data_IF_492613462339
#
_entry.id   IF_492613462339
#
_cell.length_a   1.000
_cell.length_b   1.000
_cell.length_c   1.000
_cell.angle_alpha   90.00
_cell.angle_beta   90.00
_cell.angle_gamma   90.00
#
_symmetry.space_group_name_H-M   'P 1'
#
loop_
_entity.id
_entity.type
_entity.pdbx_description
1 polymer ?
#
# COMPACT_ATOMS: atom_id res chain seq x y z
N UNK A 1 6.03 -20.73 -1.82
CA UNK A 1 7.22 -19.50 -2.20
C UNK A 1 6.55 -18.17 -3.05
N UNK A 2 7.13 -17.51 -2.03
CA UNK A 2 6.55 -15.91 -2.66
C UNK A 2 6.69 -15.22 -3.54
N UNK A 3 6.85 -13.94 -3.67
CA UNK A 3 7.38 -13.36 -4.05
C UNK A 3 8.35 -12.99 -5.30
N UNK A 4 9.24 -13.66 -4.20
CA UNK A 4 10.67 -13.73 -4.23
C UNK A 4 11.21 -15.12 -5.37
N UNK A 5 10.52 -16.09 -5.48
CA UNK A 5 11.07 -17.20 -6.24
C UNK A 5 10.13 -16.53 -7.75
N UNK A 6 9.10 -15.30 -7.58
CA UNK A 6 7.97 -14.95 -8.74
C UNK A 6 9.29 -14.56 -9.88
N UNK A 7 10.37 -13.39 -8.89
CA UNK A 7 11.25 -12.70 -9.45
C UNK A 7 12.53 -13.31 -9.65
N UNK A 8 12.89 -14.41 -8.91
CA UNK A 8 13.67 -15.64 -9.56
C UNK A 8 13.71 -16.64 -11.03
N UNK A 9 12.20 -16.74 -11.30
CA UNK A 9 11.73 -17.40 -12.34
C UNK A 9 11.59 -16.49 -13.58
N UNK A 10 10.82 -14.78 -13.21
CA UNK A 10 10.85 -14.24 -14.64
C UNK A 10 10.74 -12.75 -13.98
N UNK A 11 11.95 -12.24 -14.27
CA UNK A 11 12.14 -10.92 -13.55
C UNK A 11 11.74 -9.89 -14.68
N UNK A 12 10.85 -9.85 -15.77
CA UNK A 12 10.36 -9.21 -16.54
C UNK A 12 9.22 -8.86 -16.19
N UNK A 13 8.39 -10.35 -15.60
CA UNK A 13 6.79 -10.17 -15.35
C UNK A 13 6.35 -10.01 -14.10
N UNK A 14 7.71 -9.83 -13.18
CA UNK A 14 7.59 -9.95 -11.46
C UNK A 14 7.89 -8.31 -11.14
N UNK A 15 7.08 -7.49 -10.36
CA UNK A 15 7.65 -6.18 -9.97
C UNK A 15 8.52 -6.44 -8.89
N UNK A 16 9.79 -5.48 -8.75
CA UNK A 16 11.01 -5.61 -7.54
C UNK A 16 10.17 -5.32 -6.53
N UNK A 17 10.19 -5.66 -4.68
CA UNK A 17 9.84 -4.93 -3.76
C UNK A 17 10.48 -3.51 -3.52
N UNK A 18 12.16 -3.33 -4.23
CA UNK A 18 12.85 -2.04 -3.67
C UNK A 18 12.66 -0.88 -5.25
N UNK A 19 12.04 -1.67 -6.13
CA UNK A 19 11.41 -0.44 -7.06
C UNK A 19 10.21 0.36 -7.02
N UNK A 20 10.59 1.61 -7.05
CA UNK A 20 9.43 2.44 -6.85
C UNK A 20 8.02 1.86 -8.31
N UNK A 21 7.07 2.13 -8.59
CA UNK A 21 6.27 1.86 -9.85
C UNK A 21 6.63 2.17 -10.60
N UNK A 22 7.07 1.58 -11.75
CA UNK A 22 7.39 1.73 -13.16
C UNK A 22 6.42 2.51 -14.02
N UNK A 23 5.08 2.51 -13.87
CA UNK A 23 3.87 2.76 -14.50
C UNK A 23 3.20 4.33 -14.04
N UNK A 24 2.70 4.91 -14.88
CA UNK A 24 1.67 6.04 -14.27
C UNK A 24 0.82 5.62 -13.30
N UNK A 25 0.47 6.46 -12.49
CA UNK A 25 -0.74 6.18 -11.31
C UNK A 25 -2.13 5.92 -12.27
N UNK A 26 -2.16 7.24 -13.03
CA UNK A 26 -3.40 7.65 -13.86
C UNK A 26 -3.58 6.38 -14.80
N UNK A 27 -2.31 5.50 -15.54
CA UNK A 27 -3.21 4.88 -16.33
C UNK A 27 -3.96 3.65 -15.94
N UNK A 28 -5.07 3.83 -17.08
CA UNK A 28 -5.85 2.87 -16.56
C UNK A 28 -7.36 3.44 -16.04
N UNK A 29 -7.18 4.34 -15.54
CA UNK A 29 -8.39 4.99 -14.65
C UNK A 29 -8.54 6.08 -15.56
N UNK A 30 -9.90 5.82 -16.23
CA UNK A 30 -10.79 7.14 -17.49
C UNK A 30 -11.16 8.57 -16.64
N UNK A 31 -11.80 8.20 -15.33
CA UNK A 31 -12.22 9.08 -14.76
C UNK A 31 -11.18 9.73 -13.56
N UNK A 32 -9.93 9.07 -13.72
CA UNK A 32 -8.87 9.71 -12.25
C UNK A 32 -9.14 8.61 -11.46
N UNK A 33 -8.31 8.60 -10.43
CA UNK A 33 -7.99 8.36 -8.97
C UNK A 33 -8.40 9.02 -7.99
N UNK A 34 -9.29 8.60 -6.98
CA UNK A 34 -9.09 9.56 -5.80
C UNK A 34 -8.22 9.27 -4.97
N UNK A 35 -7.44 10.48 -4.44
CA UNK A 35 -6.83 10.76 -3.40
C UNK A 35 -7.09 10.16 -2.18
N UNK A 36 -5.77 9.79 -1.60
CA UNK A 36 -5.79 9.52 -0.24
C UNK A 36 -5.96 10.89 0.61
N UNK A 37 -6.88 11.15 1.89
CA UNK A 37 -6.69 11.94 2.76
C UNK A 37 -5.96 11.78 4.22
N UNK A 38 -5.12 12.28 4.33
CA UNK A 38 -4.73 12.18 5.71
C UNK A 38 -5.73 13.06 6.23
N UNK A 39 -6.46 12.63 7.80
CA UNK A 39 -6.99 13.26 8.84
C UNK A 39 -6.56 13.66 9.73
N UNK A 40 -5.34 13.37 10.57
CA UNK A 40 -4.25 13.72 11.01
C UNK A 40 -3.35 14.90 10.76
N UNK A 41 -3.18 15.47 11.41
CA UNK A 41 -2.14 17.05 11.30
C UNK A 41 -1.37 16.40 11.61
N UNK A 42 -0.15 17.25 11.02
CA UNK A 42 1.25 17.23 11.49
C UNK A 42 1.46 17.43 12.66
N UNK A 43 1.22 18.29 13.41
CA UNK A 43 1.70 18.91 14.58
C UNK A 43 0.59 18.27 15.80
N UNK A 44 -0.73 17.36 15.29
CA UNK A 44 -1.01 16.66 16.31
C UNK A 44 -0.19 15.09 16.62
N UNK A 45 0.45 14.63 15.29
CA UNK A 45 0.84 13.80 15.15
C UNK A 45 2.16 13.43 16.20
N UNK A 46 2.96 15.04 15.81
CA UNK A 46 4.05 15.47 17.04
C UNK A 46 3.98 15.63 17.87
N UNK A 47 2.91 16.53 18.57
CA UNK A 47 2.70 16.33 20.05
C UNK A 47 2.02 14.84 20.65
N UNK A 48 1.62 14.08 19.76
CA UNK A 48 1.83 12.91 19.85
C UNK A 48 2.93 11.91 20.46
N UNK A 49 3.88 12.17 20.13
CA UNK A 49 4.93 11.59 19.75
C UNK A 49 5.00 10.66 18.99
N UNK A 50 4.75 10.24 18.14
CA UNK A 50 4.18 9.53 17.01
C UNK A 50 5.17 8.95 15.99
N UNK A 51 6.48 7.75 16.72
CA UNK A 51 7.42 7.46 15.66
C UNK A 51 6.87 7.83 14.08
N UNK A 52 8.40 7.57 13.44
CA UNK A 52 8.19 8.09 11.79
C UNK A 52 7.55 6.60 11.29
N UNK A 53 7.62 5.38 11.50
CA UNK A 53 6.92 4.39 11.14
C UNK A 53 5.05 4.52 11.00
N UNK A 54 5.15 4.77 12.30
CA UNK A 54 3.35 5.11 12.40
C UNK A 54 2.85 6.12 11.76
N UNK A 55 3.43 7.37 11.43
CA UNK A 55 3.29 8.49 10.70
C UNK A 55 2.21 7.79 9.61
N UNK A 56 1.26 7.52 9.11
CA UNK A 56 0.43 6.56 8.07
C UNK A 56 -1.08 7.26 7.95
N UNK A 57 -1.58 7.21 6.74
CA UNK A 57 -3.21 7.31 6.80
C UNK A 57 -4.18 7.55 7.87
N UNK A 58 -3.54 5.93 8.94
CA UNK A 58 -4.37 5.32 9.79
C UNK A 58 -4.02 6.01 11.27
N UNK A 59 -2.67 6.91 11.36
CA UNK A 59 -2.22 7.99 12.52
C UNK A 59 -3.19 7.92 13.64
N UNK A 60 -4.79 9.02 12.85
CA UNK A 60 -5.53 9.34 13.68
C UNK A 60 -6.00 8.72 14.68
N UNK A 61 -6.28 6.90 14.03
CA UNK A 61 -6.96 6.04 15.29
C UNK A 61 -5.94 5.91 16.04
N UNK A 62 -4.31 5.54 16.02
CA UNK A 62 -3.34 5.47 17.00
C UNK A 62 -3.45 6.60 17.76
N UNK A 63 -3.62 7.88 17.53
CA UNK A 63 -3.74 8.83 18.39
C UNK A 63 -4.89 8.18 19.53
N UNK A 64 -6.43 8.23 19.34
CA UNK A 64 -6.98 7.95 19.77
C UNK A 64 -7.02 6.62 20.38
N UNK A 65 -6.35 5.65 20.16
CA UNK A 65 -5.75 4.37 20.80
C UNK A 65 -5.17 4.59 22.23
N UNK A 66 -4.00 5.22 21.68
CA UNK A 66 -3.21 6.01 22.78
C UNK A 66 -3.60 6.77 24.02
N UNK A 67 -4.89 7.89 23.25
CA UNK A 67 -5.63 8.54 24.27
C UNK A 67 -6.15 7.54 26.02
N UNK A 68 -6.87 6.67 24.47
CA UNK A 68 -7.76 5.46 25.96
C UNK A 68 -7.00 4.65 26.80
N UNK A 69 -6.03 4.27 26.26
CA UNK A 69 -4.83 3.48 26.98
C UNK A 69 -4.34 4.47 28.43
N UNK A 70 -4.13 5.70 27.84
CA UNK A 70 -3.72 6.82 29.17
C UNK A 70 -4.74 7.23 30.15
N UNK A 71 -6.41 7.33 29.43
CA UNK A 71 -7.36 7.42 30.56
C UNK A 71 -7.19 6.78 31.35
N UNK A 72 -7.91 5.44 30.72
CA UNK A 72 -8.20 4.09 31.66
C UNK A 72 -7.16 3.30 32.36
N UNK A 73 -5.65 3.36 32.12
CA UNK A 73 -4.92 2.67 32.54
C UNK A 73 -5.37 1.90 33.91
N UNK A 74 -4.57 1.27 34.73
CA UNK A 74 -4.67 0.31 34.57
C UNK A 74 -5.45 -0.80 32.99
N UNK A 75 -6.67 -0.10 33.04
CA UNK A 75 -7.67 -1.53 32.95
C UNK A 75 -7.82 -1.35 31.26
N UNK A 76 -6.61 -1.62 30.25
CA UNK A 76 -6.31 -1.48 29.03
C UNK A 76 -7.48 -2.21 27.96
N UNK A 77 -7.88 -3.86 28.71
CA UNK A 77 -8.68 -4.30 28.24
C UNK A 77 -9.93 -3.46 27.63
N UNK A 78 -10.01 -2.57 28.03
CA UNK A 78 -11.36 -1.22 27.59
C UNK A 78 -11.23 -0.93 26.55
N UNK A 79 -10.04 -0.52 25.77
CA UNK A 79 -9.68 0.47 24.83
C UNK A 79 -9.48 -1.11 23.64
N UNK A 80 -10.00 -2.13 23.55
CA UNK A 80 -10.26 -3.04 22.41
C UNK A 80 -10.91 -2.53 21.09
N UNK A 81 -11.99 -2.10 21.46
CA UNK A 81 -13.02 -0.99 20.21
C UNK A 81 -12.14 -0.19 19.46
N UNK A 82 -11.05 1.00 20.35
CA UNK A 82 -10.27 1.69 19.64
C UNK A 82 -8.96 0.83 18.52
N UNK A 83 -8.14 0.00 19.64
CA UNK A 83 -7.26 -1.20 18.67
C UNK A 83 -7.93 -1.78 17.71
N UNK A 84 -9.27 -2.46 17.97
CA UNK A 84 -9.99 -2.96 16.58
C UNK A 84 -10.15 -2.43 15.41
N UNK A 85 -10.07 -1.07 15.30
CA UNK A 85 -10.59 0.41 15.21
C UNK A 85 -9.03 0.66 14.17
N UNK A 86 -7.91 0.75 14.38
CA UNK A 86 -6.93 1.02 14.18
C UNK A 86 -6.02 0.06 13.04
N UNK A 87 -6.26 -1.47 13.37
CA UNK A 87 -6.03 -2.40 12.98
C UNK A 87 -6.74 -2.59 11.82
N UNK A 88 -7.79 -2.37 11.60
CA UNK A 88 -8.69 -2.50 10.49
C UNK A 88 -8.64 -1.68 9.65
N UNK A 89 -7.75 -0.43 9.83
CA UNK A 89 -7.08 0.69 8.92
C UNK A 89 -5.82 0.09 8.24
N UNK A 90 -4.94 -0.20 9.22
CA UNK A 90 -3.58 -0.94 9.19
C UNK A 90 -3.79 -1.86 7.96
N UNK A 91 -5.22 -2.82 8.29
CA UNK A 91 -5.26 -3.89 7.62
C UNK A 91 -5.76 -3.43 5.75
N UNK A 92 -6.74 -2.24 5.75
CA UNK A 92 -7.15 -1.78 4.70
C UNK A 92 -5.97 -1.12 3.69
N UNK A 93 -5.49 -0.72 4.37
CA UNK A 93 -4.12 0.31 3.85
C UNK A 93 -2.89 -0.79 3.43
N UNK A 94 -2.87 -2.28 4.22
CA UNK A 94 -2.09 -3.20 3.41
C UNK A 94 -2.30 -4.19 2.63
N UNK A 95 -4.18 -4.37 2.22
CA UNK A 95 -4.76 -4.50 1.07
C UNK A 95 -4.29 -3.27 -0.28
N UNK A 96 -4.56 -1.85 0.26
CA UNK A 96 -4.44 -1.32 -0.64
C UNK A 96 -2.97 -1.03 -1.24
N UNK A 97 -1.98 -1.70 -0.88
CA UNK A 97 -0.42 -1.89 -1.32
C UNK A 97 -0.01 -3.22 -1.96
N UNK A 98 -1.22 -4.70 -1.57
CA UNK A 98 -1.69 -5.55 -2.30
C UNK A 98 -1.98 -5.49 -4.13
N UNK A 99 -3.01 -4.30 -3.58
CA UNK A 99 -3.77 -3.93 -4.88
C UNK A 99 -2.75 -3.20 -6.16
N UNK A 100 -1.67 -2.34 -5.40
CA UNK A 100 -0.69 -1.61 -6.56
C UNK A 100 0.52 -2.84 -6.83
N UNK A 101 0.37 -3.62 -6.05
CA UNK A 101 1.80 -4.60 -6.44
C UNK A 101 0.91 -5.71 -7.65
N UNK A 102 0.08 -6.12 -7.69
CA UNK A 102 -0.97 -6.88 -8.49
C UNK A 102 -1.39 -5.86 -9.63
N UNK A 103 -1.47 -4.38 -10.08
CA UNK A 103 -1.55 -4.00 -10.53
C UNK A 103 -0.37 -3.82 -11.38
N UNK A 104 1.24 -3.65 -10.73
CA UNK A 104 2.16 -3.37 -11.61
C UNK A 104 2.60 -4.88 -12.38
N UNK A 105 2.52 -5.52 -11.58
CA UNK A 105 2.93 -7.60 -11.95
C UNK A 105 1.70 -7.45 -13.39
N UNK A 106 0.48 -7.28 -13.14
CA UNK A 106 -0.82 -7.06 -14.71
C UNK A 106 -0.45 -6.20 -15.38
N UNK A 107 0.54 -5.25 -15.14
CA UNK A 107 0.51 -3.81 -16.16
C UNK A 107 2.30 -4.58 -17.24
N UNK A 108 3.29 -5.40 -15.98
CA UNK A 108 4.08 -5.98 -16.84
C UNK A 108 4.32 -6.94 -17.78
N UNK A 109 3.42 -7.93 -17.00
CA UNK A 109 2.91 -9.06 -17.81
C UNK A 109 2.14 -8.58 -19.27
N UNK A 110 1.28 -7.47 -19.27
CA UNK A 110 1.33 -7.00 -20.31
C UNK A 110 1.83 -6.19 -21.59
N UNK A 111 2.65 -5.69 -21.24
CA UNK A 111 4.26 -4.96 -21.28
C UNK A 111 4.70 -6.49 -22.48
N UNK A 112 5.43 -7.14 -21.41
CA UNK A 112 5.98 -8.65 -22.35
C UNK A 112 5.09 -9.33 -23.03
N UNK A 113 3.35 -9.22 -22.87
CA UNK A 113 2.73 -10.10 -24.49
C UNK A 113 2.81 -9.27 -25.23
N UNK A 114 2.32 -7.83 -25.13
CA UNK A 114 2.48 -6.24 -26.79
C UNK A 114 3.85 -6.69 -26.98
N UNK A 115 5.22 -6.78 -26.33
CA UNK A 115 6.31 -6.68 -26.76
C UNK A 115 6.55 -7.98 -27.65
N UNK A 116 6.31 -8.79 -26.86
CA UNK A 116 6.47 -10.15 -27.98
C UNK A 116 5.43 -10.68 -29.13
N UNK A 117 4.42 -10.01 -29.13
CA UNK A 117 3.74 -9.70 -30.45
C UNK A 117 4.20 -8.52 -31.21
N UNK A 118 4.73 -7.50 -30.83
CA UNK A 118 5.42 -6.30 -31.56
C UNK A 118 6.73 -7.37 -32.66
N UNK A 119 7.17 -8.34 -31.75
CA UNK A 119 8.46 -8.70 -32.53
C UNK A 119 8.50 -9.84 -33.32
N UNK A 120 6.89 -10.35 -33.44
CA UNK A 120 6.90 -11.52 -34.16
C UNK A 120 6.43 -10.49 -35.65
N UNK A 121 5.75 -10.12 -35.37
CA UNK A 121 5.13 -8.66 -36.56
C UNK A 121 5.87 -8.26 -37.46
N UNK A 122 7.13 -7.71 -36.35
CA UNK A 122 8.48 -7.27 -36.58
C UNK A 122 9.26 -8.33 -37.85
N UNK A 123 9.20 -9.76 -37.23
CA UNK A 123 10.12 -11.27 -38.00
C UNK A 123 9.21 -11.17 -39.41
N UNK A 124 7.97 -10.94 -39.55
CA UNK A 124 6.88 -11.91 -40.31
C UNK A 124 7.21 -10.87 -41.00
N UNK A 125 7.16 -9.65 -41.41
CA UNK A 125 7.41 -8.04 -42.18
C UNK A 125 8.90 -8.06 -43.00
#
# INVERSE_FOLDING_TARGET
>A
MGNAWGLYSDPAGTPHPEKNPSFDPLYGFPNGRKERVMIATQAEMESAKLPLEDRDYCAHLLIKYRACRADVAPWLYKCEHEKHEYLTCQYEDYVLRMKEFERERRLLQRKKRIEARSRQEAIGA
#
